data_IF_137323251746
#
_entry.id   IF_137323251746
#
_cell.length_a   1.000
_cell.length_b   1.000
_cell.length_c   1.000
_cell.angle_alpha   90.00
_cell.angle_beta   90.00
_cell.angle_gamma   90.00
#
_symmetry.space_group_name_H-M   'P 1'
#
loop_
_entity.id
_entity.type
_entity.pdbx_description
1 polymer ?
#
# COMPACT_ATOMS: atom_id res chain seq x y z
N UNK A 1 -16.97 -6.91 -18.53
CA UNK A 1 -15.47 -6.68 -17.86
C UNK A 1 -15.00 -7.60 -16.94
N UNK A 2 -13.55 -7.48 -17.36
CA UNK A 2 -12.33 -8.51 -16.60
C UNK A 2 -11.97 -8.01 -15.25
N UNK A 3 -12.38 -6.68 -14.63
CA UNK A 3 -12.15 -6.03 -13.75
C UNK A 3 -13.19 -7.40 -12.65
N UNK A 4 -14.20 -7.16 -13.09
CA UNK A 4 -16.08 -7.87 -12.67
C UNK A 4 -16.04 -9.17 -12.29
N UNK A 5 -15.33 -9.93 -12.83
CA UNK A 5 -15.12 -11.53 -12.73
C UNK A 5 -13.72 -11.48 -12.07
N UNK A 6 -12.77 -10.72 -12.12
CA UNK A 6 -11.67 -10.91 -10.66
C UNK A 6 -12.37 -10.66 -9.69
N UNK A 7 -12.98 -9.38 -9.44
CA UNK A 7 -13.88 -9.18 -7.86
C UNK A 7 -14.74 -10.86 -7.65
N UNK A 8 -15.35 -11.22 -8.72
CA UNK A 8 -16.04 -12.35 -8.39
C UNK A 8 -15.21 -13.62 -8.02
N UNK A 9 -14.10 -13.85 -8.56
CA UNK A 9 -12.99 -14.94 -8.62
C UNK A 9 -12.10 -14.38 -7.07
N UNK A 10 -12.39 -13.29 -6.80
CA UNK A 10 -11.69 -12.82 -5.05
C UNK A 10 -12.19 -13.94 -3.85
N UNK A 11 -13.46 -13.99 -4.30
CA UNK A 11 -14.61 -14.46 -3.72
C UNK A 11 -14.33 -16.14 -3.09
N UNK A 12 -13.69 -16.70 -3.71
CA UNK A 12 -12.88 -17.83 -3.56
C UNK A 12 -11.86 -17.95 -2.25
N UNK A 13 -10.94 -16.71 -2.23
CA UNK A 13 -10.45 -16.57 -1.05
C UNK A 13 -11.12 -16.80 0.76
N UNK A 14 -12.38 -15.59 0.08
CA UNK A 14 -13.51 -14.86 1.58
C UNK A 14 -13.86 -16.29 1.77
N UNK A 15 -14.29 -17.34 0.99
CA UNK A 15 -15.14 -18.68 1.37
C UNK A 15 -14.02 -19.40 1.70
N UNK A 16 -12.56 -19.88 1.29
CA UNK A 16 -11.63 -20.35 2.09
C UNK A 16 -11.29 -19.74 3.81
N UNK A 17 -11.31 -18.24 4.01
CA UNK A 17 -11.05 -18.22 5.11
C UNK A 17 -12.31 -18.38 6.31
N UNK A 18 -13.22 -18.19 5.59
CA UNK A 18 -14.58 -18.62 6.24
C UNK A 18 -14.86 -20.13 6.66
N UNK A 19 -14.65 -21.33 6.01
CA UNK A 19 -14.24 -22.53 6.25
C UNK A 19 -13.47 -22.81 7.18
N UNK A 20 -11.75 -22.11 7.36
CA UNK A 20 -11.03 -21.98 8.34
C UNK A 20 -11.60 -21.56 9.53
N UNK A 21 -11.87 -20.39 9.78
CA UNK A 21 -12.52 -19.98 11.38
C UNK A 21 -13.75 -20.90 11.68
N UNK A 22 -14.84 -20.74 10.43
CA UNK A 22 -15.91 -22.21 10.88
C UNK A 22 -14.95 -23.43 11.39
N UNK A 23 -14.11 -24.00 11.39
CA UNK A 23 -13.50 -24.75 11.84
C UNK A 23 -12.25 -24.82 13.29
N UNK A 24 -13.38 -24.89 14.12
CA UNK A 24 -12.53 -24.38 15.44
C UNK A 24 -11.97 -22.77 15.85
N UNK A 25 -12.05 -21.94 15.24
CA UNK A 25 -11.38 -21.10 14.87
C UNK A 25 -9.92 -20.78 14.38
N UNK A 26 -9.55 -21.99 13.50
CA UNK A 26 -8.58 -22.04 13.17
C UNK A 26 -7.62 -20.84 12.01
N UNK A 27 -7.14 -19.67 13.02
CA UNK A 27 -6.67 -18.69 12.71
C UNK A 27 -5.69 -19.04 11.54
N UNK A 28 -4.46 -19.74 11.88
CA UNK A 28 -3.57 -20.02 10.75
C UNK A 28 -3.88 -20.18 9.39
N UNK A 29 -4.80 -20.94 9.46
CA UNK A 29 -5.06 -21.29 7.92
C UNK A 29 -6.05 -20.16 7.50
N UNK A 30 -6.59 -19.79 8.62
CA UNK A 30 -7.05 -18.55 7.77
C UNK A 30 -6.61 -17.34 7.47
N UNK A 31 -5.27 -16.55 8.26
CA UNK A 31 -4.35 -16.27 7.98
C UNK A 31 -3.92 -16.22 6.69
N UNK A 32 -3.64 -17.83 6.45
CA UNK A 32 -2.97 -18.19 5.24
C UNK A 32 -3.61 -17.32 3.96
N UNK A 33 -4.78 -17.88 3.90
CA UNK A 33 -6.01 -17.32 2.99
C UNK A 33 -6.03 -15.92 2.69
N UNK A 34 -5.55 -14.95 3.82
CA UNK A 34 -5.63 -13.63 3.79
C UNK A 34 -4.02 -13.16 3.03
N UNK A 35 -3.08 -13.92 3.27
CA UNK A 35 -1.77 -13.65 2.53
C UNK A 35 -1.86 -14.01 1.30
N UNK A 36 -2.77 -15.02 0.46
CA UNK A 36 -2.91 -15.58 -0.72
C UNK A 36 -3.63 -14.90 -1.24
N UNK A 37 -4.63 -14.11 -0.89
CA UNK A 37 -5.69 -13.10 -1.26
C UNK A 37 -4.62 -12.19 -1.32
N UNK A 38 -3.32 -11.27 -0.50
CA UNK A 38 -2.69 -10.23 -0.72
C UNK A 38 -1.61 -10.53 -1.80
N UNK A 39 -1.63 -11.41 -2.09
CA UNK A 39 -0.07 -12.05 -2.90
C UNK A 39 -0.96 -12.29 -4.56
N UNK A 40 -2.07 -12.22 -4.77
CA UNK A 40 -2.98 -12.45 -5.85
C UNK A 40 -3.09 -10.89 -6.52
N UNK A 41 -3.63 -10.07 -5.15
CA UNK A 41 -4.13 -8.39 -5.43
C UNK A 41 -2.50 -7.76 -5.50
N UNK A 42 -1.69 -7.87 -5.06
CA UNK A 42 -0.30 -7.55 -5.58
C UNK A 42 0.25 -7.79 -6.94
N UNK A 43 -0.58 -8.63 -7.65
CA UNK A 43 0.08 -9.38 -8.97
C UNK A 43 -0.70 -8.51 -9.75
N UNK A 44 -1.73 -8.68 -9.72
CA UNK A 44 -3.60 -8.47 -10.57
C UNK A 44 -3.96 -6.91 -10.61
N UNK A 45 -3.51 -6.42 -8.88
CA UNK A 45 -4.06 -4.74 -9.29
C UNK A 45 -2.87 -3.96 -9.28
N UNK A 46 -2.98 -2.85 -10.18
CA UNK A 46 -2.30 -2.03 -10.47
C UNK A 46 -2.53 -0.59 -10.26
N UNK A 47 -1.65 0.04 -11.07
CA UNK A 47 -2.28 1.96 -10.91
C UNK A 47 -2.70 2.41 -11.72
N UNK A 48 -3.29 0.96 -13.01
CA UNK A 48 -4.20 0.99 -14.28
C UNK A 48 -5.43 0.88 -13.76
N UNK A 49 -5.55 -0.33 -12.82
CA UNK A 49 -6.76 -0.81 -12.47
C UNK A 49 -7.39 0.37 -11.99
N UNK A 50 -9.65 0.47 -12.21
CA UNK A 50 -10.25 1.28 -11.54
C UNK A 50 -10.09 1.32 -10.09
N UNK A 51 -10.89 2.34 -9.29
CA UNK A 51 -11.11 3.13 -8.46
C UNK A 51 -11.86 1.76 -8.14
N UNK A 52 -13.06 1.50 -8.66
CA UNK A 52 -14.19 0.45 -7.89
C UNK A 52 -13.13 -0.97 -7.61
N UNK A 53 -12.46 -1.23 -8.33
CA UNK A 53 -11.57 -2.46 -8.01
C UNK A 53 -10.96 -2.41 -7.15
N UNK A 54 -9.94 -1.04 -7.14
CA UNK A 54 -9.57 -0.82 -5.48
C UNK A 54 -10.00 -0.60 -4.24
N UNK A 55 -11.29 -0.18 -4.49
CA UNK A 55 -12.00 0.32 -3.50
C UNK A 55 -12.47 -1.04 -2.67
N UNK A 56 -12.86 -2.17 -3.52
CA UNK A 56 -13.47 -3.77 -3.81
C UNK A 56 -12.80 -4.42 -2.78
N UNK A 57 -11.23 -4.65 -3.23
CA UNK A 57 -10.23 -5.20 -2.60
C UNK A 57 -10.31 -4.82 -1.30
N UNK A 58 -9.52 -3.20 -1.01
CA UNK A 58 -9.48 -2.78 0.12
C UNK A 58 -10.70 -3.16 0.90
N UNK A 59 -11.55 -3.01 0.72
CA UNK A 59 -12.78 -3.67 1.69
C UNK A 59 -12.37 -5.08 1.86
N UNK A 60 -12.25 -6.25 1.22
CA UNK A 60 -12.17 -7.32 1.45
C UNK A 60 -11.22 -7.54 2.06
N UNK A 61 -10.38 -7.02 1.58
CA UNK A 61 -8.97 -6.96 3.12
C UNK A 61 -9.45 -7.09 4.05
N UNK A 62 -9.78 -5.47 4.46
CA UNK A 62 -10.35 -5.38 5.63
C UNK A 62 -11.82 -6.12 6.49
N UNK A 63 -12.67 -7.11 5.90
CA UNK A 63 -13.67 -7.20 5.63
C UNK A 63 -13.21 -8.76 6.45
N UNK A 64 -11.91 -9.44 6.20
CA UNK A 64 -11.39 -10.89 6.56
C UNK A 64 -10.68 -10.45 7.60
N UNK A 65 -9.64 -8.90 7.95
CA UNK A 65 -8.96 -8.38 8.93
C UNK A 65 -9.62 -8.22 10.25
N UNK A 66 -10.94 -7.85 10.08
CA UNK A 66 -11.41 -7.76 11.12
C UNK A 66 -12.02 -8.07 12.13
N UNK A 67 -12.47 -9.62 11.78
CA UNK A 67 -12.52 -10.71 13.28
C UNK A 67 -11.34 -10.65 13.69
N UNK A 68 -10.19 -10.72 13.62
CA UNK A 68 -8.73 -10.75 13.88
C UNK A 68 -7.87 -9.58 14.39
N UNK A 69 -8.55 -7.99 14.49
CA UNK A 69 -8.00 -7.06 14.66
C UNK A 69 -6.99 -7.07 14.10
N UNK A 70 -6.79 -7.02 12.81
CA UNK A 70 -5.43 -6.73 12.15
C UNK A 70 -6.09 -5.81 10.36
N UNK A 71 -4.91 -5.90 9.76
CA UNK A 71 -5.26 -4.84 8.56
C UNK A 71 -6.07 -3.42 8.98
N UNK A 72 -6.72 -3.21 9.65
CA UNK A 72 -7.72 -1.95 9.92
C UNK A 72 -6.56 -0.51 9.66
N UNK A 73 -5.56 -0.89 10.00
CA UNK A 73 -4.76 0.36 10.19
C UNK A 73 -4.80 1.54 8.97
N UNK A 74 -4.80 2.19 8.48
CA UNK A 74 -4.16 3.18 7.41
C UNK A 74 -3.11 3.61 7.22
N UNK A 75 -2.24 3.34 6.31
CA UNK A 75 -0.80 4.38 6.38
C UNK A 75 -1.10 5.50 5.78
N UNK A 76 -2.23 6.23 5.42
CA UNK A 76 -2.56 7.29 4.41
C UNK A 76 -2.17 8.32 5.25
N UNK A 77 -1.89 8.36 6.45
CA UNK A 77 -1.52 9.29 7.80
C UNK A 77 0.02 9.44 7.74
N UNK A 78 0.78 8.91 8.46
CA UNK A 78 2.26 9.24 8.99
C UNK A 78 3.45 9.27 7.86
N UNK A 79 2.84 8.57 6.91
CA UNK A 79 4.64 7.99 6.32
C UNK A 79 4.17 8.75 4.60
N UNK A 80 3.24 9.24 4.10
CA UNK A 80 3.54 10.68 3.27
C UNK A 80 3.14 11.42 3.40
N UNK A 81 2.86 11.87 4.73
CA UNK A 81 2.97 13.57 5.28
C UNK A 81 4.62 13.63 5.46
N UNK A 82 5.06 12.51 5.97
CA UNK A 82 6.13 12.70 6.56
C UNK A 82 7.65 12.75 5.07
N UNK A 83 6.92 12.39 4.14
CA UNK A 83 7.92 12.25 3.18
C UNK A 83 7.73 13.63 2.29
N UNK A 84 6.73 14.04 2.19
CA UNK A 84 5.77 15.14 1.93
C UNK A 84 6.56 16.60 2.87
N UNK A 85 6.97 16.31 4.01
CA UNK A 85 7.71 17.33 4.89
C UNK A 85 8.80 17.29 4.27
N UNK A 86 9.72 15.87 4.58
CA UNK A 86 11.16 16.20 4.15
C UNK A 86 11.69 16.26 2.28
N UNK A 87 10.39 16.17 1.45
CA UNK A 87 10.49 16.84 0.19
C UNK A 87 10.13 18.51 0.12
N UNK A 88 9.21 18.83 0.78
CA UNK A 88 9.66 20.40 1.73
C UNK A 88 10.52 21.30 1.73
N UNK A 89 11.24 20.29 2.38
CA UNK A 89 12.71 20.72 3.69
C UNK A 89 13.46 20.80 2.51
N UNK A 90 13.63 19.87 1.37
CA UNK A 90 14.46 19.49 0.20
C UNK A 90 14.28 20.55 -0.47
N UNK A 91 13.52 21.19 -0.57
CA UNK A 91 13.12 22.09 -1.48
C UNK A 91 13.42 23.84 -0.91
N UNK A 92 13.38 23.91 0.41
CA UNK A 92 13.45 24.66 1.46
C UNK A 92 15.20 24.76 0.94
N UNK A 93 16.07 23.74 1.64
CA UNK A 93 17.58 23.95 1.29
C UNK A 93 17.47 23.90 0.11
N UNK A 94 17.51 23.61 -0.89
CA UNK A 94 17.88 23.92 -2.12
C UNK A 94 17.30 25.71 -3.06
N UNK A 95 16.65 26.48 -2.06
CA UNK A 95 16.24 27.49 -2.46
C UNK A 95 17.34 28.27 -1.89
N UNK A 96 17.05 27.75 -0.25
CA UNK A 96 18.40 28.32 0.77
C UNK A 96 19.94 28.26 0.17
N UNK A 97 20.35 27.29 -1.04
CA UNK A 97 21.40 27.67 -1.38
C UNK A 97 22.22 26.39 -0.50
N UNK A 98 21.33 25.54 0.58
CA UNK A 98 22.16 24.23 2.01
C UNK A 98 22.20 23.04 0.98
N UNK A 99 22.99 23.32 -0.16
CA UNK A 99 23.26 22.02 -0.71
C UNK A 99 23.58 20.83 -0.26
N UNK A 100 23.97 20.65 1.11
CA UNK A 100 24.92 19.79 2.03
C UNK A 100 23.16 19.21 2.90
N UNK A 101 22.30 20.33 2.94
CA UNK A 101 21.10 18.97 4.00
C UNK A 101 20.44 18.87 3.08
N UNK A 102 20.16 19.37 1.34
CA UNK A 102 19.61 18.62 0.69
C UNK A 102 19.88 17.73 -0.06
N UNK A 103 21.03 17.07 -0.38
CA UNK A 103 21.64 16.08 -0.67
C UNK A 103 21.35 14.94 1.11
N UNK A 104 21.45 15.36 2.24
CA UNK A 104 21.10 14.78 3.26
C UNK A 104 20.08 13.92 3.42
N UNK A 105 18.59 14.72 3.40
CA UNK A 105 17.39 14.48 2.88
C UNK A 105 17.31 13.56 1.63
N UNK A 106 17.92 13.66 0.51
CA UNK A 106 17.60 12.84 -0.26
C UNK A 106 18.32 11.15 0.06
N UNK A 107 19.11 11.17 0.33
CA UNK A 107 19.75 10.20 0.94
C UNK A 107 19.04 9.09 2.20
N UNK A 108 18.64 10.29 2.85
CA UNK A 108 17.67 9.82 3.72
C UNK A 108 16.49 8.96 3.40
N UNK A 109 15.62 9.89 2.12
CA UNK A 109 14.11 9.38 1.64
C UNK A 109 15.03 8.13 0.09
N UNK A 110 16.22 8.07 0.06
CA UNK A 110 16.53 6.72 -0.56
C UNK A 110 16.67 5.19 0.15
N UNK A 111 17.37 5.89 1.80
CA UNK A 111 17.68 4.97 2.41
C UNK A 111 16.12 4.21 3.13
N UNK A 112 14.97 5.06 2.68
CA UNK A 112 13.18 4.50 3.18
C UNK A 112 13.40 3.95 1.44
N UNK A 113 13.87 3.51 1.12
CA UNK A 113 13.55 2.77 -0.41
C UNK A 113 12.32 4.10 -1.10
N UNK A 114 12.34 5.36 -1.06
CA UNK A 114 11.97 6.37 -2.02
C UNK A 114 13.02 7.28 -2.84
N UNK A 115 12.54 6.77 -4.29
CA UNK A 115 12.98 7.69 -5.23
C UNK A 115 12.68 8.79 -5.30
N UNK A 116 13.29 10.42 -5.35
CA UNK A 116 12.42 11.17 -5.77
C UNK A 116 13.39 11.98 -7.21
N UNK A 117 12.16 12.37 -7.82
CA UNK A 117 12.13 12.48 -9.04
C UNK A 117 11.80 14.01 -9.33
N UNK A 118 12.80 14.95 -9.62
CA UNK A 118 12.49 16.09 -9.95
C UNK A 118 11.97 16.60 -11.78
N UNK A 119 10.63 17.28 -11.41
CA UNK A 119 10.34 17.33 -12.67
C UNK A 119 9.65 18.89 -12.71
N UNK A 120 9.85 19.68 -14.11
CA UNK A 120 9.53 20.92 -14.17
C UNK A 120 8.09 20.91 -13.69
N UNK A 121 7.30 20.37 -13.45
CA UNK A 121 5.75 20.53 -12.73
C UNK A 121 6.32 20.49 -11.01
N UNK A 122 7.57 19.66 -10.72
CA UNK A 122 6.83 19.77 -9.11
C UNK A 122 7.88 18.20 -8.71
N UNK A 123 8.50 18.25 -7.34
CA UNK A 123 8.68 16.83 -6.73
C UNK A 123 8.18 15.46 -6.94
N UNK A 124 8.17 14.53 -7.50
CA UNK A 124 7.36 13.22 -7.60
C UNK A 124 8.51 12.55 -6.82
N UNK A 125 7.09 11.56 -6.07
CA UNK A 125 8.02 10.34 -5.33
C UNK A 125 7.89 9.23 -5.08
N UNK A 126 8.56 8.04 -5.80
CA UNK A 126 8.20 6.46 -5.85
C UNK A 126 8.89 5.82 -4.46
N UNK A 127 8.06 4.90 -4.10
CA UNK A 127 8.45 4.25 -3.30
C UNK A 127 8.66 2.82 -3.98
N UNK A 128 10.17 2.26 -3.44
CA UNK A 128 10.77 0.97 -4.48
C UNK A 128 10.97 -0.31 -3.42
N UNK A 129 10.23 -1.03 -3.40
CA UNK A 129 10.78 -1.87 -2.84
C UNK A 129 11.58 -3.00 -3.72
#
# INVERSE_FOLDING_TARGET
DKEKAYLEFLDVYRQRYIEKMDDDFNTADAITAIFDLIKDINTNVSIDSSKELCESVLSLIRELGEPLGILQNSTKGSLEEEIENLIEQRQQARKNKDFALADKIRDDLKARNIILEDTPQGVRWKKVN
#
